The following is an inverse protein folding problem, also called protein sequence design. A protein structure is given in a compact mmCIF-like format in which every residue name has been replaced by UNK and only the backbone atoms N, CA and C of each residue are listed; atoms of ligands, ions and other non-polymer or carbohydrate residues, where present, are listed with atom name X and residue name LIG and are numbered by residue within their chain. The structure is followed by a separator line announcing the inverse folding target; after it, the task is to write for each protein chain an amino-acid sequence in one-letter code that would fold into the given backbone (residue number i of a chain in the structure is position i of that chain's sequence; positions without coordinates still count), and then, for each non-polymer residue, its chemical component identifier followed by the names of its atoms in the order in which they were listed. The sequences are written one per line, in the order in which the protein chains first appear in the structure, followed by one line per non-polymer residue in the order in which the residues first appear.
data_IF_851426755075
#
_entry.id   IF_851426755075
#
_cell.length_a   1.000
_cell.length_b   1.000
_cell.length_c   1.000
_cell.angle_alpha   90.00
_cell.angle_beta   90.00
_cell.angle_gamma   90.00
#
_symmetry.space_group_name_H-M   'P 1'
#
loop_
_entity.id
_entity.type
_entity.pdbx_description
1 polymer ?
#
# COMPACT_ATOMS: atom_id res chain seq x y z
N UNK A 1 -19.40 -5.63 -11.28
CA UNK A 1 -18.42 -5.56 -11.90
C UNK A 1 -17.65 -4.14 -12.13
N UNK A 2 -16.55 -4.20 -11.00
CA UNK A 2 -15.84 -3.26 -10.43
C UNK A 2 -14.75 -2.82 -11.62
N UNK A 3 -14.65 -1.78 -12.42
CA UNK A 3 -13.46 -1.52 -13.68
C UNK A 3 -12.56 -0.92 -12.72
N UNK A 4 -11.61 -1.86 -12.48
CA UNK A 4 -10.15 -1.49 -11.83
C UNK A 4 -9.46 -0.18 -13.12
N UNK A 5 -9.49 0.55 -13.39
CA UNK A 5 -9.18 1.30 -14.04
C UNK A 5 -7.32 0.95 -14.38
N UNK A 6 -6.65 0.58 -14.68
CA UNK A 6 -5.08 0.30 -15.04
C UNK A 6 -4.63 1.14 -15.04
N UNK A 7 -5.04 2.22 -14.04
CA UNK A 7 -3.75 3.52 -13.35
C UNK A 7 -3.12 3.30 -12.32
N UNK A 8 -1.88 3.18 -12.48
CA UNK A 8 -0.79 2.92 -11.37
C UNK A 8 -1.18 4.33 -10.70
N UNK A 9 -1.39 4.04 -8.98
CA UNK A 9 -1.85 5.27 -8.62
C UNK A 9 -0.27 6.13 -8.53
N UNK A 10 -0.37 7.50 -8.80
CA UNK A 10 0.18 8.45 -8.50
C UNK A 10 0.49 9.30 -7.47
N UNK A 11 -0.66 9.06 -6.64
CA UNK A 11 -0.75 9.71 -5.13
C UNK A 11 -0.42 8.61 -3.91
N UNK A 12 0.43 8.86 -3.13
CA UNK A 12 0.53 7.80 -1.84
C UNK A 12 -0.55 7.49 -1.33
N UNK A 13 -1.51 8.44 -1.08
CA UNK A 13 -2.96 8.09 -0.89
C UNK A 13 -3.98 7.26 -1.43
N UNK A 14 -3.87 7.55 -2.55
CA UNK A 14 -4.36 6.43 -3.25
C UNK A 14 -3.73 5.01 -3.21
N UNK A 15 -2.61 4.53 -3.19
CA UNK A 15 -1.80 3.40 -3.24
C UNK A 15 -2.32 2.90 -1.85
N UNK A 16 -2.33 3.79 -0.77
CA UNK A 16 -2.61 3.36 0.60
C UNK A 16 -3.92 2.70 0.89
N UNK A 17 -5.34 3.54 0.00
CA UNK A 17 -6.70 3.19 -0.11
C UNK A 17 -6.93 2.13 -0.77
N UNK A 18 -5.95 1.88 -2.02
CA UNK A 18 -5.83 0.32 -2.62
C UNK A 18 -5.89 -0.62 -2.10
N UNK A 19 -4.53 -0.45 -1.46
CA UNK A 19 -3.97 -1.95 -0.46
C UNK A 19 -5.39 -1.99 0.44
N UNK A 20 -5.80 -1.02 0.40
CA UNK A 20 -6.54 -1.32 2.07
C UNK A 20 -7.81 -1.75 1.21
N UNK A 21 -8.21 -1.61 0.28
CA UNK A 21 -9.75 -1.70 -0.87
C UNK A 21 -9.09 -3.64 -0.83
N UNK A 22 -7.88 -3.94 -1.17
CA UNK A 22 -7.51 -5.11 -1.73
C UNK A 22 -7.43 -6.12 0.32
N UNK A 23 -6.58 -5.92 0.77
CA UNK A 23 -7.47 -6.31 2.47
C UNK A 23 -8.53 -6.68 2.48
N UNK A 24 -9.31 -5.96 2.44
CA UNK A 24 -10.90 -5.87 3.06
C UNK A 24 -11.49 -6.89 1.95
N UNK A 25 -11.26 -7.01 0.22
CA UNK A 25 -11.68 -8.04 -0.33
C UNK A 25 -10.89 -9.50 -0.02
N UNK A 26 -9.75 -9.81 0.40
CA UNK A 26 -9.33 -10.74 1.11
C UNK A 26 -9.97 -11.23 1.99
N UNK A 27 -10.53 -10.66 3.19
CA UNK A 27 -10.98 -11.03 4.30
C UNK A 27 -12.01 -11.30 4.22
N UNK A 28 -13.05 -10.44 3.72
CA UNK A 28 -14.55 -10.57 3.07
C UNK A 28 -14.61 -12.17 2.40
N UNK A 29 -13.45 -12.42 1.59
CA UNK A 29 -13.63 -14.03 0.67
C UNK A 29 -13.17 -14.93 2.09
N UNK A 30 -12.57 -14.58 3.14
CA UNK A 30 -12.13 -15.61 3.92
C UNK A 30 -10.71 -16.18 4.18
N UNK A 31 -10.27 -15.40 3.28
CA UNK A 31 -8.81 -15.45 2.86
C UNK A 31 -7.83 -14.00 3.68
N UNK A 32 -6.83 -14.70 4.82
CA UNK A 32 -6.32 -13.65 5.65
C UNK A 32 -4.89 -13.23 4.85
N UNK A 33 -4.91 -12.07 4.37
CA UNK A 33 -3.60 -11.17 4.04
C UNK A 33 -2.18 -11.50 4.94
N UNK A 34 -1.60 -12.06 3.97
CA UNK A 34 -0.16 -11.91 4.37
C UNK A 34 0.90 -10.96 4.24
N UNK A 35 1.25 -10.71 2.99
CA UNK A 35 1.97 -9.68 2.72
C UNK A 35 1.29 -8.54 1.31
N UNK A 36 1.95 -7.66 1.69
CA UNK A 36 1.94 -6.67 -0.30
C UNK A 36 3.38 -6.51 -0.40
N UNK A 37 2.80 -6.79 -2.25
CA UNK A 37 3.36 -6.67 -3.11
C UNK A 37 3.34 -5.53 -4.01
N UNK A 38 4.66 -4.50 -3.93
CA UNK A 38 4.53 -3.06 -4.74
C UNK A 38 5.71 -3.11 -5.69
N UNK A 39 5.52 -2.76 -6.96
CA UNK A 39 6.77 -2.05 -7.68
C UNK A 39 7.58 -1.22 -6.92
N UNK A 40 9.00 -1.02 -7.32
CA UNK A 40 9.69 -0.20 -6.27
C UNK A 40 9.86 1.15 -6.61
N UNK A 41 9.13 1.58 -7.15
CA UNK A 41 8.46 3.12 -7.83
C UNK A 41 7.11 3.52 -6.62
N UNK A 42 6.23 2.59 -6.78
CA UNK A 42 5.02 3.02 -5.44
C UNK A 42 5.81 2.66 -4.63
N UNK A 43 6.92 1.58 -4.08
CA UNK A 43 7.59 1.97 -2.39
C UNK A 43 8.51 3.04 -2.17
N UNK A 44 8.82 3.27 -2.94
CA UNK A 44 9.69 4.80 -3.16
C UNK A 44 8.74 6.05 -2.71
N UNK A 45 7.14 6.13 -3.37
CA UNK A 45 6.58 6.74 -3.15
C UNK A 45 6.27 7.28 -1.96
N UNK A 46 5.99 5.80 -1.42
CA UNK A 46 5.31 5.73 -0.19
C UNK A 46 6.12 6.12 1.21
N UNK A 47 7.23 5.89 0.98
CA UNK A 47 8.72 6.39 2.15
C UNK A 47 8.92 7.59 1.85
N UNK A 48 8.40 8.29 0.74
CA UNK A 48 8.77 9.73 0.45
C UNK A 48 7.64 10.55 0.89
N UNK A 49 6.28 9.87 1.54
CA UNK A 49 5.25 10.13 1.73
C UNK A 49 5.35 9.63 3.40
N UNK A 50 5.59 9.06 3.90
CA UNK A 50 5.94 8.99 5.42
C UNK A 50 6.83 9.22 5.51
N UNK A 51 8.03 9.91 4.83
CA UNK A 51 9.14 10.77 5.65
C UNK A 51 8.33 12.19 5.60
N UNK A 52 7.99 12.60 4.68
CA UNK A 52 6.85 14.50 4.79
C UNK A 52 5.98 13.85 5.87
N UNK A 53 5.45 13.09 5.99
CA UNK A 53 4.52 13.09 7.62
C UNK A 53 5.42 13.37 8.63
N UNK A 54 6.42 12.58 8.91
CA UNK A 54 7.15 12.92 10.00
C UNK A 54 7.94 14.08 10.15
N UNK A 55 8.00 14.86 9.41
CA UNK A 55 8.48 16.13 9.64
C UNK A 55 7.62 17.32 9.59
N UNK A 56 6.48 16.89 8.70
CA UNK A 56 5.24 17.74 9.58
C UNK A 56 4.71 18.00 10.85
N UNK A 57 5.38 17.27 12.02
CA UNK A 57 4.52 17.56 13.18
C UNK A 57 3.49 16.73 13.24
N UNK A 58 3.61 15.89 12.13
CA UNK A 58 2.31 14.90 12.25
C UNK A 58 2.89 13.67 13.07
N UNK A 59 1.92 13.10 13.77
CA UNK A 59 2.40 11.52 13.93
C UNK A 59 2.76 11.20 12.32
N UNK A 60 3.39 10.29 12.42
CA UNK A 60 3.38 8.83 11.27
C UNK A 60 1.96 8.01 11.89
N UNK A 61 1.05 7.88 10.74
CA UNK A 61 0.09 6.71 11.23
C UNK A 61 0.35 5.44 11.15
N UNK A 62 -0.05 4.76 12.65
CA UNK A 62 0.17 3.51 13.03
C UNK A 62 0.41 2.37 11.68
N UNK A 63 -0.30 2.54 10.55
CA UNK A 63 -0.99 1.81 9.89
C UNK A 63 0.35 1.76 8.34
N UNK A 64 1.01 3.20 8.46
CA UNK A 64 2.20 3.38 7.51
C UNK A 64 3.94 2.96 8.28
N UNK A 65 4.48 2.44 8.38
CA UNK A 65 5.36 1.49 8.81
C UNK A 65 6.33 1.77 7.78
N UNK A 66 7.52 1.63 8.10
CA UNK A 66 8.70 1.62 7.20
C UNK A 66 9.13 0.70 6.18
N UNK A 67 8.87 -0.70 6.71
CA UNK A 67 8.50 -1.87 5.70
C UNK A 67 7.34 -2.54 5.94
N UNK A 68 6.26 -1.76 6.40
CA UNK A 68 5.19 -2.45 6.17
C UNK A 68 3.92 -1.21 6.54
N UNK A 69 2.52 -2.13 5.59
CA UNK A 69 1.62 -1.31 5.53
C UNK A 69 0.26 -1.99 6.07
N UNK A 70 -0.54 -0.77 6.90
CA UNK A 70 -1.28 -2.48 7.47
C UNK A 70 -0.88 -3.29 8.59
N UNK A 71 0.04 -3.80 8.76
CA UNK A 71 0.72 -4.38 10.10
C UNK A 71 1.57 -5.21 8.83
N UNK A 72 0.87 -5.35 7.91
CA UNK A 72 1.79 -6.22 6.32
C UNK A 72 2.69 -5.91 6.00
N UNK A 73 4.30 -7.12 6.21
CA UNK A 73 5.26 -6.51 5.33
C UNK A 73 5.29 -6.25 4.20
N UNK A 74 6.23 -4.99 3.39
CA UNK A 74 6.03 -4.89 2.23
C UNK A 74 7.25 -5.53 1.20
N UNK A 75 7.11 -6.15 0.02
CA UNK A 75 8.36 -6.36 -0.34
C UNK A 75 8.18 -5.54 -2.38
N UNK A 76 8.91 -5.51 -2.72
CA UNK A 76 9.02 -5.01 -3.86
C UNK A 76 9.33 -5.71 -5.13
N UNK A 77 8.59 -6.47 -6.05
CA UNK A 77 9.11 -7.16 -7.04
C UNK A 77 8.72 -6.21 -8.47
N UNK A 78 9.45 -7.38 -9.74
CA UNK A 78 9.24 -6.89 -10.94
C UNK A 78 7.29 -6.74 -11.41
N UNK A 79 6.51 -6.01 -10.72
CA UNK A 79 4.85 -6.08 -11.26
C UNK A 79 4.67 -4.72 -11.12
N UNK A 80 3.43 -4.53 -12.31
CA UNK A 80 3.05 -3.11 -12.91
C UNK A 80 1.95 -2.91 -11.63
N UNK A 81 1.42 -3.02 -10.67
CA UNK A 81 0.65 -2.99 -9.69
C UNK A 81 0.75 -3.48 -8.43
N UNK A 82 0.37 -2.66 -7.33
CA UNK A 82 0.37 -2.94 -6.21
C UNK A 82 -0.52 -4.49 -5.79
N UNK A 83 -0.15 -5.72 -4.98
CA UNK A 83 -1.22 -6.36 -4.85
C UNK A 83 -0.70 -7.20 -3.87
N UNK A 84 -2.20 -7.63 -2.55
CA UNK A 84 -1.81 -8.03 -1.51
C UNK A 84 -2.10 -9.43 -1.93
N UNK A 85 -2.08 -10.22 -1.00
CA UNK A 85 -1.56 -11.89 -0.98
C UNK A 85 -1.96 -12.24 0.37
#
# INVERSE_FOLDING_TARGET
MNPSNGRTPDDPRELIAEVYRQILALRESGTEPTRVLMPGSQFRQLQWYRWFLGESRAAVPDYLGEFELFSLPIYTSDIDKVTVE
#
